data_IF_234318642297
#
_entry.id   IF_234318642297
#
_cell.length_a   1.000
_cell.length_b   1.000
_cell.length_c   1.000
_cell.angle_alpha   90.00
_cell.angle_beta   90.00
_cell.angle_gamma   90.00
#
_symmetry.space_group_name_H-M   'P 1'
#
loop_
_entity.id
_entity.type
_entity.pdbx_description
1 polymer ?
#
# COMPACT_ATOMS: atom_id res chain seq x y z
N UNK A 1 -3.82 21.65 -17.08
CA UNK A 1 -4.04 20.15 -17.25
C UNK A 1 -2.94 19.56 -16.01
N UNK A 2 -2.02 19.66 -15.84
CA UNK A 2 -0.98 18.65 -15.58
C UNK A 2 -0.98 19.00 -13.92
N UNK A 3 -1.23 20.56 -13.44
CA UNK A 3 -1.07 21.06 -12.07
C UNK A 3 -2.38 20.35 -11.54
N UNK A 4 -3.39 20.55 -11.82
CA UNK A 4 -4.77 20.24 -11.28
C UNK A 4 -4.75 18.76 -10.89
N UNK A 5 -4.33 18.25 -12.00
CA UNK A 5 -4.30 17.14 -11.63
C UNK A 5 -3.46 16.48 -10.45
N UNK A 6 -2.01 16.92 -10.57
CA UNK A 6 -1.02 16.26 -9.35
C UNK A 6 -2.03 17.04 -8.31
N UNK A 7 -2.44 17.48 -7.95
CA UNK A 7 -2.99 18.74 -6.54
C UNK A 7 -4.01 17.53 -6.34
N UNK A 8 -5.01 17.10 -7.28
CA UNK A 8 -5.99 16.28 -6.93
C UNK A 8 -5.65 14.51 -6.46
N UNK A 9 -4.69 14.16 -7.32
CA UNK A 9 -4.08 12.82 -7.08
C UNK A 9 -3.01 12.33 -6.64
N UNK A 10 -2.57 13.74 -6.40
CA UNK A 10 -0.89 13.90 -5.45
C UNK A 10 -0.05 13.01 -5.90
N UNK A 11 0.05 12.85 -7.48
CA UNK A 11 1.34 11.93 -8.45
C UNK A 11 0.81 12.83 -9.73
N UNK A 12 2.26 12.37 -10.76
CA UNK A 12 1.54 13.34 -12.21
C UNK A 12 0.68 12.67 -12.82
N UNK A 13 0.46 13.05 -14.02
CA UNK A 13 -0.22 11.80 -14.81
C UNK A 13 0.53 10.88 -15.46
N UNK A 14 1.37 10.71 -15.54
CA UNK A 14 2.24 9.78 -15.96
C UNK A 14 2.63 8.98 -15.11
N UNK A 15 3.01 9.03 -13.76
CA UNK A 15 3.15 8.05 -13.04
C UNK A 15 1.70 7.62 -12.47
N UNK A 16 0.88 7.69 -12.80
CA UNK A 16 -0.61 7.70 -12.71
C UNK A 16 -0.73 6.61 -13.84
N UNK A 17 -0.67 6.76 -15.19
CA UNK A 17 -0.76 6.19 -15.76
C UNK A 17 -0.09 4.85 -16.22
N UNK A 18 1.44 5.05 -15.35
CA UNK A 18 2.13 3.41 -14.89
C UNK A 18 1.71 2.77 -14.09
N UNK A 19 0.93 3.78 -13.16
CA UNK A 19 0.38 2.96 -11.74
C UNK A 19 -1.16 1.95 -12.38
N UNK A 20 -2.10 2.52 -13.31
CA UNK A 20 -2.44 1.76 -13.80
C UNK A 20 -2.34 0.93 -14.52
N UNK A 21 -1.00 1.01 -15.24
CA UNK A 21 -0.66 -0.51 -16.29
C UNK A 21 -0.34 -1.45 -14.96
N UNK A 22 0.34 -1.16 -14.39
CA UNK A 22 1.08 -2.07 -13.34
C UNK A 22 0.00 -2.48 -12.37
N UNK A 23 -1.16 -1.88 -11.97
CA UNK A 23 -2.54 -2.66 -11.43
C UNK A 23 -3.20 -3.52 -12.06
N UNK A 24 -3.08 -3.26 -13.71
CA UNK A 24 -3.59 -3.61 -14.36
C UNK A 24 -3.28 -5.07 -14.92
N UNK A 25 -1.33 -5.11 -15.32
CA UNK A 25 -0.88 -6.00 -15.15
C UNK A 25 -1.01 -7.29 -14.33
N UNK A 26 -1.15 -6.83 -12.77
CA UNK A 26 -1.16 -7.76 -11.38
C UNK A 26 -2.55 -8.66 -11.66
N UNK A 27 -3.49 -7.76 -12.07
CA UNK A 27 -4.90 -8.50 -12.04
C UNK A 27 -4.59 -10.13 -12.46
N UNK A 28 -3.97 -10.03 -14.01
CA UNK A 28 -3.61 -10.42 -14.89
C UNK A 28 -2.47 -12.29 -14.33
N UNK A 29 -1.24 -11.50 -13.53
CA UNK A 29 -0.42 -12.07 -13.25
C UNK A 29 -1.25 -13.23 -11.85
N UNK A 30 -1.69 -12.56 -11.51
CA UNK A 30 -2.39 -13.58 -10.30
C UNK A 30 -3.07 -14.28 -10.54
N UNK A 31 -4.02 -14.25 -11.54
CA UNK A 31 -4.53 -15.15 -12.50
C UNK A 31 -4.24 -16.29 -13.39
N UNK A 32 -2.53 -16.71 -12.95
CA UNK A 32 -1.67 -17.36 -13.47
C UNK A 32 -1.50 -16.96 -15.54
N UNK A 33 -1.67 -15.75 -16.02
CA UNK A 33 -1.92 -15.59 -17.35
C UNK A 33 0.17 -15.09 -17.34
N UNK A 34 0.27 -15.69 -18.54
CA UNK A 34 1.95 -15.52 -18.71
C UNK A 34 2.51 -14.00 -18.97
N UNK A 35 3.45 -13.27 -18.03
CA UNK A 35 4.50 -12.40 -18.16
C UNK A 35 3.93 -11.87 -19.44
N UNK A 36 3.94 -12.32 -20.65
CA UNK A 36 3.96 -11.69 -22.21
C UNK A 36 2.24 -11.40 -22.15
N UNK A 37 1.73 -11.75 -21.64
CA UNK A 37 0.54 -11.53 -21.89
C UNK A 37 -0.02 -10.63 -20.32
N UNK A 38 -0.20 -10.78 -19.70
CA UNK A 38 -0.48 -9.66 -18.88
C UNK A 38 0.84 -8.08 -18.90
N UNK A 39 1.82 -8.07 -19.58
CA UNK A 39 2.09 -6.85 -20.24
C UNK A 39 1.82 -6.50 -21.39
N UNK A 40 1.67 -6.99 -22.68
CA UNK A 40 0.37 -6.77 -23.50
C UNK A 40 -1.09 -6.23 -22.84
N UNK A 41 -1.95 -6.83 -22.36
CA UNK A 41 -2.76 -6.44 -21.70
C UNK A 41 -3.06 -4.99 -21.03
N UNK A 42 -1.88 -4.91 -20.32
CA UNK A 42 -1.76 -3.88 -19.42
C UNK A 42 -0.60 -2.59 -20.53
N UNK A 43 -0.90 -2.87 -21.98
CA UNK A 43 -0.47 -1.40 -22.76
C UNK A 43 1.16 -1.59 -22.58
N UNK A 44 2.01 -2.61 -22.15
CA UNK A 44 3.11 -2.21 -22.43
C UNK A 44 3.81 -2.57 -24.52
N UNK A 45 5.05 -1.72 -24.50
CA UNK A 45 5.06 -2.37 -25.89
C UNK A 45 6.47 -2.86 -25.77
N UNK A 46 6.88 -2.62 -25.07
CA UNK A 46 8.26 -3.87 -24.25
C UNK A 46 8.47 -4.62 -23.26
N UNK A 47 8.69 -6.31 -23.07
CA UNK A 47 9.04 -6.72 -21.57
C UNK A 47 9.60 -6.39 -20.85
N UNK A 48 10.89 -5.27 -21.15
CA UNK A 48 12.12 -5.10 -20.56
C UNK A 48 11.43 -4.18 -19.85
N UNK A 49 10.67 -2.92 -20.18
CA UNK A 49 10.08 -1.91 -19.54
C UNK A 49 9.02 -2.22 -18.98
N UNK A 50 8.46 -3.29 -19.05
CA UNK A 50 6.85 -3.87 -18.52
C UNK A 50 7.80 -4.36 -17.32
N UNK A 51 8.82 -5.27 -17.03
CA UNK A 51 10.00 -6.22 -15.98
C UNK A 51 10.05 -5.22 -15.07
N UNK A 52 10.65 -3.73 -15.84
CA UNK A 52 11.23 -2.93 -14.87
C UNK A 52 10.36 -2.06 -13.83
N UNK A 53 9.67 -1.60 -14.49
CA UNK A 53 8.36 -0.61 -14.06
C UNK A 53 7.37 -1.50 -13.02
N UNK A 54 7.57 -2.53 -13.35
CA UNK A 54 6.79 -3.49 -12.36
C UNK A 54 7.09 -3.93 -11.11
N UNK A 55 8.65 -4.56 -10.97
CA UNK A 55 9.50 -4.57 -9.86
C UNK A 55 9.62 -3.29 -8.94
N UNK A 56 9.86 -2.27 -9.88
CA UNK A 56 10.11 -0.88 -9.03
C UNK A 56 8.49 -0.67 -8.19
N UNK A 57 7.64 -1.10 -8.85
CA UNK A 57 6.41 -1.01 -7.93
C UNK A 57 5.92 -1.80 -6.97
N UNK A 58 6.04 -3.11 -7.31
CA UNK A 58 5.55 -4.30 -6.75
C UNK A 58 6.51 -4.89 -5.53
N UNK A 59 8.09 -4.53 -5.96
CA UNK A 59 9.24 -4.84 -5.40
C UNK A 59 9.38 -6.57 -5.66
N UNK A 60 8.96 -7.09 -6.49
CA UNK A 60 9.22 -8.60 -7.44
C UNK A 60 9.05 -8.43 -8.50
N UNK A 61 9.46 -9.40 -9.30
CA UNK A 61 9.80 -9.67 -10.61
C UNK A 61 8.51 -10.02 -11.23
N UNK A 62 8.30 -9.78 -12.36
CA UNK A 62 6.79 -10.43 -12.91
C UNK A 62 6.12 -11.85 -12.96
N UNK A 63 7.57 -12.64 -12.84
CA UNK A 63 7.48 -13.75 -13.41
C UNK A 63 7.33 -14.48 -11.98
N UNK A 64 7.71 -13.99 -11.06
CA UNK A 64 7.40 -14.61 -9.39
C UNK A 64 6.78 -13.87 -8.90
N UNK A 65 5.59 -13.04 -9.32
CA UNK A 65 4.83 -12.30 -8.29
C UNK A 65 4.02 -13.00 -7.41
N UNK A 66 3.39 -13.94 -8.66
CA UNK A 66 1.82 -14.49 -8.06
C UNK A 66 2.34 -15.98 -7.10
N UNK A 67 3.59 -16.79 -7.50
CA UNK A 67 4.43 -17.52 -6.07
C UNK A 67 4.55 -16.76 -5.01
N UNK A 68 5.65 -15.56 -5.22
CA UNK A 68 5.86 -14.93 -3.87
C UNK A 68 4.52 -14.73 -3.08
N UNK A 69 3.44 -13.96 -4.18
CA UNK A 69 2.50 -13.46 -3.15
C UNK A 69 1.62 -14.50 -2.86
N UNK A 70 1.69 -15.87 -3.42
CA UNK A 70 0.47 -16.95 -2.41
C UNK A 70 1.66 -17.31 -1.20
N UNK A 71 2.87 -17.39 -1.45
CA UNK A 71 3.70 -17.79 -0.59
C UNK A 71 3.41 -16.76 1.29
N UNK A 72 3.65 -15.66 0.81
CA UNK A 72 3.63 -14.48 1.70
C UNK A 72 1.96 -14.44 2.18
N UNK A 73 0.81 -14.84 1.43
CA UNK A 73 -0.26 -15.00 1.84
C UNK A 73 -0.69 -15.88 2.79
N UNK A 74 -0.01 -17.09 2.35
CA UNK A 74 0.05 -18.18 3.55
C UNK A 74 0.68 -18.24 4.72
N UNK A 75 1.61 -17.42 4.86
CA UNK A 75 2.67 -17.62 5.99
C UNK A 75 1.70 -16.19 6.99
N UNK A 76 1.08 -15.47 6.12
CA UNK A 76 0.73 -14.52 6.71
C UNK A 76 -0.93 -14.58 7.42
N UNK A 77 -1.68 -15.38 6.69
CA UNK A 77 -2.86 -15.89 7.45
C UNK A 77 -2.38 -16.94 8.35
N UNK A 78 -1.08 -17.71 8.63
CA UNK A 78 -1.24 -18.87 9.91
C UNK A 78 -0.21 -17.50 11.30
N UNK A 79 0.50 -16.64 10.67
CA UNK A 79 1.18 -15.77 11.80
C UNK A 79 0.13 -14.90 12.16
N UNK A 80 -0.84 -14.46 11.45
CA UNK A 80 -1.54 -13.35 11.96
C UNK A 80 -2.59 -13.54 12.92
N UNK A 81 -1.92 -14.24 14.34
CA UNK A 81 -2.27 -14.55 15.90
C UNK A 81 -3.23 -13.06 16.34
N UNK A 82 -4.12 -13.35 17.30
CA UNK A 82 -5.05 -12.13 17.78
C UNK A 82 -3.64 -11.55 18.20
N UNK A 83 -3.73 -9.97 18.16
CA UNK A 83 -3.27 -8.98 18.92
C UNK A 83 -1.76 -8.51 18.93
N UNK A 84 -0.60 -8.90 18.06
CA UNK A 84 0.46 -8.61 17.02
C UNK A 84 0.55 -7.76 16.41
N UNK A 85 1.07 -6.51 16.32
CA UNK A 85 1.12 -5.41 15.16
C UNK A 85 2.51 -5.99 14.58
N UNK A 86 2.44 -5.41 13.31
CA UNK A 86 4.02 -5.55 12.70
C UNK A 86 3.97 -4.52 12.13
N UNK A 87 5.23 -3.68 12.81
CA UNK A 87 5.73 -2.66 12.77
C UNK A 87 6.35 -2.75 11.14
N UNK A 88 6.53 -1.55 10.68
CA UNK A 88 7.31 -1.43 9.00
C UNK A 88 7.76 -0.23 9.40
N UNK A 89 8.77 0.29 10.44
CA UNK A 89 9.16 1.72 10.64
C UNK A 89 10.88 1.39 9.96
N UNK A 90 10.78 2.21 8.57
CA UNK A 90 11.98 2.82 7.85
C UNK A 90 12.84 3.99 8.50
N UNK A 91 13.63 3.77 8.73
CA UNK A 91 14.64 5.20 8.91
C UNK A 91 14.36 5.98 9.86
N UNK A 92 15.03 6.08 11.24
CA UNK A 92 15.42 7.24 12.30
C UNK A 92 16.37 7.83 11.57
N UNK A 93 15.70 8.99 11.00
CA UNK A 93 17.27 10.16 10.80
C UNK A 93 17.26 10.54 12.18
N UNK A 94 17.99 10.50 13.36
CA UNK A 94 18.82 10.63 14.48
C UNK A 94 18.76 12.11 14.45
N UNK A 95 17.30 12.70 14.90
CA UNK A 95 17.84 14.10 15.40
C UNK A 95 16.77 14.07 16.80
N UNK A 96 17.10 13.95 17.64
CA UNK A 96 16.96 14.03 18.94
C UNK A 96 15.86 15.17 19.14
N UNK A 97 15.51 16.10 18.22
CA UNK A 97 14.81 17.45 18.83
C UNK A 97 13.46 17.39 18.01
N UNK A 98 13.28 16.08 17.29
CA UNK A 98 11.93 16.32 16.40
C UNK A 98 11.09 15.47 16.71
N UNK A 99 9.90 15.36 16.86
CA UNK A 99 8.93 14.63 17.56
C UNK A 99 7.38 14.98 16.49
N UNK A 100 7.46 14.55 15.77
CA UNK A 100 6.41 14.45 14.28
C UNK A 100 5.48 13.09 14.84
N UNK A 101 4.20 13.62 15.05
CA UNK A 101 3.45 12.05 15.13
C UNK A 101 2.35 12.45 14.59
N UNK A 102 1.11 10.82 14.49
CA UNK A 102 0.71 10.89 13.96
C UNK A 102 -0.50 9.44 14.41
N UNK A 103 -1.58 10.04 14.82
CA UNK A 103 -2.51 8.82 15.55
C UNK A 103 -3.28 8.80 14.57
N UNK A 104 -3.34 7.42 13.82
CA UNK A 104 -4.74 6.95 12.92
C UNK A 104 -5.24 6.14 13.80
N UNK A 105 -6.41 6.61 13.33
CA UNK A 105 -8.03 5.71 13.90
C UNK A 105 -8.06 5.05 12.45
N UNK A 106 -8.37 3.35 12.03
CA UNK A 106 -9.06 3.04 11.17
C UNK A 106 -10.77 2.39 11.49
N UNK A 107 -11.95 2.89 10.79
CA UNK A 107 -13.03 2.32 11.06
C UNK A 107 -13.67 1.57 9.90
N UNK A 108 -14.01 0.60 10.21
CA UNK A 108 -14.78 -0.34 9.39
C UNK A 108 -16.18 -0.19 9.88
N UNK A 109 -17.43 -0.69 8.28
CA UNK A 109 -18.74 -0.77 8.86
C UNK A 109 -18.77 -1.58 9.74
N UNK A 110 -19.83 -1.56 10.66
CA UNK A 110 -20.43 -2.60 11.92
C UNK A 110 -20.65 -3.39 11.75
N UNK A 111 -19.93 -4.43 12.59
CA UNK A 111 -20.21 -5.44 12.70
C UNK A 111 -19.36 -6.19 11.82
N UNK A 112 -18.48 -5.23 10.90
CA UNK A 112 -16.87 -6.05 10.21
C UNK A 112 -15.60 -6.03 11.19
N UNK A 113 -15.13 -7.11 10.32
CA UNK A 113 -14.04 -7.54 11.49
C UNK A 113 -12.65 -7.90 10.59
N UNK A 114 -12.02 -6.61 10.40
CA UNK A 114 -11.24 -6.92 9.12
C UNK A 114 -9.48 -7.86 9.56
N UNK A 115 -9.20 -8.69 8.22
CA UNK A 115 -8.15 -9.07 9.13
C UNK A 115 -6.64 -8.99 9.26
N UNK A 116 -6.21 -8.03 8.31
CA UNK A 116 -5.23 -7.47 8.63
C UNK A 116 -5.38 -5.65 7.94
N UNK A 117 -5.30 -4.69 8.92
CA UNK A 117 -5.01 -3.16 8.69
C UNK A 117 -4.26 -2.57 7.92
N UNK A 118 -3.72 -2.11 6.94
CA UNK A 118 -2.43 -1.30 6.42
C UNK A 118 -2.71 -0.49 6.82
N UNK A 119 -1.81 0.31 6.98
CA UNK A 119 -1.82 1.92 7.01
C UNK A 119 0.13 2.41 7.02
N UNK A 120 0.13 3.33 5.89
CA UNK A 120 1.04 4.18 5.56
C UNK A 120 1.02 5.15 4.95
N UNK A 121 2.21 6.32 5.31
CA UNK A 121 2.75 7.44 4.60
C UNK A 121 3.41 7.34 3.21
N UNK A 122 3.05 7.76 2.62
CA UNK A 122 3.71 7.55 1.10
C UNK A 122 4.40 9.19 0.34
N UNK A 123 4.78 9.32 -0.03
CA UNK A 123 5.76 10.54 -0.81
C UNK A 123 4.47 10.84 -1.62
N UNK A 124 4.01 9.98 -2.33
CA UNK A 124 2.95 10.40 -3.14
C UNK A 124 1.79 9.83 -2.67
N UNK A 125 0.42 10.48 -3.71
CA UNK A 125 -1.05 10.04 -3.50
C UNK A 125 -0.93 9.03 -4.39
N UNK A 126 -0.17 8.05 -4.76
CA UNK A 126 -0.44 6.59 -5.42
C UNK A 126 0.57 6.10 -4.44
N UNK A 127 0.48 4.43 -3.71
CA UNK A 127 0.80 3.49 -2.75
C UNK A 127 1.47 2.76 -3.79
N UNK A 128 3.13 3.44 -4.13
CA UNK A 128 4.12 2.54 -4.40
C UNK A 128 5.28 2.32 -4.01
N UNK A 129 5.77 0.88 -3.85
CA UNK A 129 6.73 0.31 -2.87
C UNK A 129 6.92 0.49 -1.42
N UNK A 130 7.57 0.56 -1.04
CA UNK A 130 7.86 0.93 0.70
C UNK A 130 7.36 2.09 1.09
N UNK A 131 5.99 2.02 1.99
CA UNK A 131 5.91 3.18 2.89
C UNK A 131 7.02 4.02 3.48
N UNK A 132 7.18 5.30 3.54
CA UNK A 132 8.01 6.25 4.08
C UNK A 132 7.84 5.53 6.06
N UNK A 133 6.80 5.39 6.56
CA UNK A 133 6.64 4.35 7.72
C UNK A 133 5.05 4.31 7.33
N UNK A 134 4.87 3.09 8.11
CA UNK A 134 3.79 2.01 8.16
C UNK A 134 3.20 0.84 9.39
N UNK A 135 2.13 0.81 8.93
CA UNK A 135 1.92 -0.49 10.17
C UNK A 135 1.20 -1.40 9.46
N UNK A 136 0.93 -2.27 10.16
CA UNK A 136 0.18 -3.65 9.61
C UNK A 136 -0.20 -3.96 10.47
N UNK A 137 -1.68 -4.03 11.46
CA UNK A 137 -2.72 -4.37 12.46
C UNK A 137 -3.27 -5.38 12.09
N UNK A 138 -3.13 -6.00 12.81
CA UNK A 138 -3.87 -7.78 12.71
C UNK A 138 -4.73 -7.73 14.13
N UNK A 139 -6.29 -7.84 13.51
CA UNK A 139 -7.36 -7.57 14.33
C UNK A 139 -7.13 -6.32 15.18
N UNK A 140 -6.32 -5.49 15.02
CA UNK A 140 -6.86 -3.72 15.68
C UNK A 140 -7.05 -2.91 14.48
N UNK A 141 -7.41 -1.53 14.57
CA UNK A 141 -7.49 -0.45 14.02
C UNK A 141 -7.14 0.85 14.51
N UNK A 142 -6.29 0.80 15.41
CA UNK A 142 -5.42 1.86 15.90
C UNK A 142 -3.86 1.72 15.61
N UNK A 143 -3.00 3.07 15.34
CA UNK A 143 -1.56 3.14 15.32
C UNK A 143 -1.27 4.57 15.84
N UNK A 144 -0.12 4.65 16.47
CA UNK A 144 0.35 5.88 16.22
C UNK A 144 1.79 5.98 15.60
N UNK A 145 2.33 6.63 14.90
CA UNK A 145 3.36 6.83 14.06
C UNK A 145 4.05 7.96 14.57
N UNK A 146 5.23 7.44 14.88
CA UNK A 146 6.35 8.50 15.95
C UNK A 146 7.57 8.81 14.94
N UNK A 147 8.07 9.65 15.39
CA UNK A 147 9.70 10.03 14.65
C UNK A 147 9.77 10.49 12.88
N UNK A 148 8.45 10.74 12.30
CA UNK A 148 7.80 11.37 11.17
C UNK A 148 8.88 12.44 10.76
N UNK A 149 10.00 11.82 9.58
CA UNK A 149 10.37 13.02 8.97
C UNK A 149 9.75 13.80 8.46
N UNK A 150 10.41 15.09 8.54
CA UNK A 150 10.12 16.39 7.98
C UNK A 150 9.83 16.07 6.67
N UNK A 151 8.27 16.52 6.09
CA UNK A 151 7.68 16.75 4.80
C UNK A 151 6.40 16.15 5.02
N UNK A 152 5.87 16.25 3.18
CA UNK A 152 4.81 15.91 3.28
C UNK A 152 4.28 14.75 2.51
N UNK A 153 2.98 14.21 3.59
CA UNK A 153 2.93 12.96 2.82
C UNK A 153 1.24 12.73 2.90
N UNK A 154 1.26 11.41 2.20
CA UNK A 154 -0.16 10.97 1.43
C UNK A 154 -0.67 9.85 2.75
N UNK A 155 -1.50 9.82 3.81
CA UNK A 155 -2.01 8.83 4.24
C UNK A 155 -3.20 7.63 3.53
N UNK A 156 -2.92 6.50 3.65
CA UNK A 156 -3.19 5.61 2.97
C UNK A 156 -3.47 4.22 4.03
N UNK A 157 -4.61 3.63 3.71
CA UNK A 157 -5.26 2.66 4.16
C UNK A 157 -5.60 1.39 3.34
N UNK A 158 -5.30 0.28 3.45
CA UNK A 158 -6.26 -0.57 2.82
C UNK A 158 -6.34 -1.91 3.29
N UNK A 159 -7.35 -2.74 3.31
CA UNK A 159 -7.31 -4.04 4.41
C UNK A 159 -6.67 -5.48 3.21
N UNK A 160 -5.82 -6.52 4.00
CA UNK A 160 -5.54 -7.36 3.35
C UNK A 160 -5.73 -8.37 3.75
N UNK A 161 -7.22 -9.31 2.98
CA UNK A 161 -8.39 -10.08 3.49
C UNK A 161 -7.70 -11.38 2.49
N UNK A 162 -7.73 -12.45 3.40
CA UNK A 162 -7.62 -13.95 3.23
C UNK A 162 -8.69 -14.76 3.27
N UNK A 163 -8.81 -15.68 2.34
CA UNK A 163 -9.87 -16.42 2.09
C UNK A 163 -10.80 -16.21 0.56
N UNK A 164 -9.82 -15.51 0.24
CA UNK A 164 -10.35 -14.72 -1.01
C UNK A 164 -9.61 -14.97 -2.44
N UNK A 165 -9.91 -14.91 -3.51
CA UNK A 165 -8.86 -15.06 -4.74
C UNK A 165 -8.44 -13.64 -4.36
N UNK A 166 -6.85 -13.62 -4.58
CA UNK A 166 -6.37 -12.43 -5.17
C UNK A 166 -6.68 -11.15 -5.84
N UNK A 167 -7.32 -11.54 -6.93
CA UNK A 167 -8.10 -10.95 -8.01
C UNK A 167 -9.58 -10.25 -7.45
N UNK A 168 -10.37 -11.33 -6.33
CA UNK A 168 -11.07 -10.56 -5.88
C UNK A 168 -10.86 -9.63 -4.69
N UNK A 169 -9.46 -9.32 -4.26
CA UNK A 169 -9.10 -8.70 -2.70
C UNK A 169 -8.74 -7.91 -3.47
N UNK A 170 -8.34 -7.31 -4.43
CA UNK A 170 -7.75 -5.88 -5.10
C UNK A 170 -8.52 -5.50 -5.60
N UNK A 171 -9.63 -5.76 -5.78
CA UNK A 171 -11.39 -5.44 -6.62
C UNK A 171 -12.24 -5.08 -5.05
N UNK A 172 -11.96 -5.75 -4.20
CA UNK A 172 -13.23 -5.87 -3.04
C UNK A 172 -12.34 -5.33 -1.72
N UNK A 173 -11.44 -5.14 -1.30
CA UNK A 173 -10.48 -4.44 -0.40
C UNK A 173 -11.62 -3.38 0.04
N UNK A 174 -11.42 -3.30 1.63
CA UNK A 174 -11.78 -2.10 2.31
C UNK A 174 -10.67 -1.14 2.21
N UNK A 175 -10.40 0.23 1.37
CA UNK A 175 -9.81 0.83 1.60
C UNK A 175 -9.76 2.85 1.66
N UNK A 176 -8.91 3.42 2.36
CA UNK A 176 -9.22 4.86 2.27
C UNK A 176 -8.00 5.52 2.06
N UNK A 177 -8.01 6.62 1.36
CA UNK A 177 -7.23 8.06 1.44
C UNK A 177 -7.50 8.97 2.11
N UNK A 178 -6.72 9.56 2.70
CA UNK A 178 -7.27 10.92 3.25
C UNK A 178 -7.17 12.09 2.51
N UNK A 179 -8.22 12.92 1.88
CA UNK A 179 -8.21 13.87 1.15
C UNK A 179 -7.64 14.49 1.02
N UNK A 180 -6.56 15.00 1.39
CA UNK A 180 -5.32 16.20 1.75
C UNK A 180 -3.76 15.42 2.23
N UNK A 181 -2.84 15.33 1.55
CA UNK A 181 -1.53 15.28 2.28
C UNK A 181 -1.45 15.92 3.75
N UNK A 182 -0.55 15.86 3.76
CA UNK A 182 -0.41 16.13 5.59
C UNK A 182 1.12 16.70 5.73
N UNK A 183 1.55 17.81 6.13
CA UNK A 183 3.03 18.26 6.09
C UNK A 183 3.65 18.34 7.89
N UNK A 184 4.38 18.04 7.90
CA UNK A 184 5.06 17.49 9.24
C UNK A 184 6.12 18.24 9.07
N UNK A 185 6.10 19.12 10.24
CA UNK A 185 7.50 20.31 10.37
C UNK A 185 8.74 20.13 11.32
N UNK A 186 8.28 19.26 12.04
CA UNK A 186 9.70 18.93 13.06
C UNK A 186 8.56 18.30 14.25
N UNK A 187 7.82 19.26 14.79
CA UNK A 187 6.64 19.03 15.60
C UNK A 187 5.51 19.10 15.94
N UNK A 188 4.79 18.19 14.30
CA UNK A 188 3.45 18.42 14.11
C UNK A 188 3.17 16.94 15.04
N UNK A 189 2.06 17.38 15.40
CA UNK A 189 0.76 16.20 15.78
C UNK A 189 -0.28 16.23 15.39
N UNK A 190 -0.60 15.19 14.47
CA UNK A 190 -2.45 14.98 13.79
C UNK A 190 -2.82 13.56 14.37
N UNK A 191 -4.02 13.45 14.84
CA UNK A 191 -4.75 12.66 14.73
C UNK A 191 -5.98 12.71 13.28
N UNK A 192 -5.91 11.52 13.00
CA UNK A 192 -7.16 11.29 11.82
C UNK A 192 -8.10 9.73 11.77
N UNK A 193 -8.88 10.38 11.62
CA UNK A 193 -9.78 8.82 11.15
C UNK A 193 -10.18 8.44 9.96
N UNK A 194 -9.79 7.18 9.49
CA UNK A 194 -10.01 7.05 8.20
C UNK A 194 -11.23 6.02 8.13
N UNK A 195 -12.24 6.12 7.37
CA UNK A 195 -13.46 5.60 7.27
C UNK A 195 -13.29 5.24 6.06
N UNK A 196 -13.50 3.32 6.62
CA UNK A 196 -12.79 2.70 5.31
C UNK A 196 -14.34 1.95 4.73
N UNK A 197 -14.02 1.98 3.51
CA UNK A 197 -14.75 1.99 2.35
C UNK A 197 -14.63 0.91 0.91
N UNK A 198 -15.63 0.54 0.26
CA UNK A 198 -15.52 -0.36 -0.84
C UNK A 198 -14.29 0.55 -2.11
N UNK A 199 -13.67 -0.02 -2.68
CA UNK A 199 -13.12 0.71 -3.57
C UNK A 199 -14.14 1.11 -5.09
N UNK A 200 -13.88 2.32 -4.59
CA UNK A 200 -14.49 3.44 -6.35
C UNK A 200 -13.21 4.07 -7.32
N UNK A 201 -13.68 4.65 -8.08
CA UNK A 201 -13.03 4.64 -9.20
C UNK A 201 -11.93 6.16 -8.85
N UNK A 202 -12.28 7.09 -8.25
CA UNK A 202 -11.11 7.82 -7.58
C UNK A 202 -10.33 7.56 -6.71
N UNK A 203 -10.27 5.71 -5.77
CA UNK A 203 -9.32 5.27 -5.77
C UNK A 203 -7.89 5.78 -6.22
N UNK A 204 -6.64 5.70 -5.43
CA UNK A 204 -5.52 5.49 -6.97
C UNK A 204 -5.21 4.09 -6.98
N UNK A 205 -4.83 3.77 -7.99
CA UNK A 205 -4.48 2.53 -7.95
C UNK A 205 -3.35 1.73 -6.97
N UNK A 206 -3.48 0.83 -6.35
CA UNK A 206 -2.51 -0.11 -5.59
C UNK A 206 -1.75 -0.74 -5.87
N UNK A 207 -0.26 -0.78 -6.09
CA UNK A 207 0.94 -1.47 -7.11
C UNK A 207 1.66 -1.89 -5.98
N UNK A 208 1.56 -1.82 -4.87
CA UNK A 208 3.29 -2.27 -3.90
C UNK A 208 2.06 -4.00 -3.87
N UNK A 209 3.31 -4.84 -3.63
CA UNK A 209 2.80 -6.19 -3.37
C UNK A 209 2.72 -6.64 -1.63
N UNK A 210 1.63 -6.09 -0.74
CA UNK A 210 1.28 -5.85 0.51
C UNK A 210 1.55 -6.94 1.27
N UNK A 211 1.45 -8.19 0.39
CA UNK A 211 2.03 -9.73 1.57
C UNK A 211 3.37 -10.11 1.34
N UNK A 212 3.69 -9.69 0.50
CA UNK A 212 5.98 -9.59 0.08
C UNK A 212 6.10 -8.57 1.14
N UNK A 213 5.51 -7.77 0.97
CA UNK A 213 6.03 -6.47 1.78
C UNK A 213 6.31 -6.82 3.48
N UNK A 214 4.84 -7.47 3.99
CA UNK A 214 4.67 -7.13 5.17
C UNK A 214 5.36 -9.09 5.59
N UNK A 215 5.54 -9.72 4.77
CA UNK A 215 5.80 -11.26 5.18
C UNK A 215 8.15 -10.84 5.44
N UNK A 216 7.85 -9.75 4.66
CA UNK A 216 9.60 -10.00 4.38
C UNK A 216 9.93 -8.76 5.54
N UNK A 217 8.92 -8.50 6.64
CA UNK A 217 9.59 -7.23 7.31
C UNK A 217 9.12 -8.18 8.96
N UNK A 218 8.63 -9.10 8.94
CA UNK A 218 8.12 -9.74 10.49
C UNK A 218 9.47 -10.96 9.82
N UNK A 219 9.81 -11.16 8.56
CA UNK A 219 11.32 -11.90 9.02
C UNK A 219 12.57 -11.10 9.36
N UNK A 220 12.66 -9.53 9.13
CA UNK A 220 13.64 -9.09 9.96
C UNK A 220 13.79 -8.85 11.53
N UNK A 221 12.54 -9.18 12.17
CA UNK A 221 13.15 -9.10 13.61
C UNK A 221 14.11 -9.49 14.01
#
# INVERSE_FOLDING_TARGET
MSRVFKDAMGCTIRQYQEAVKVEHSTAWLLAARSVTHSAVEAGYSSLGSFATTFQRHTGVRPSQYKAQSDQARRVLKEVAEPGQQVYVQRTVTHCNTLHNQLDVQVIYPPGYRPHISCVGLFATGVPKGVPIIGAALVRKTSTTFTNIPPGTYYVLACELRFGVSPRTVLRQNYRQKHPRPITFTGHTQVALELRMRLPVASDPPITMNFPVLLMQLMRRK
#
